data_IF_181157549886
#
_entry.id   IF_181157549886
#
_cell.length_a   1.000
_cell.length_b   1.000
_cell.length_c   1.000
_cell.angle_alpha   90.00
_cell.angle_beta   90.00
_cell.angle_gamma   90.00
#
_symmetry.space_group_name_H-M   'P 1'
#
loop_
_entity.id
_entity.type
_entity.pdbx_description
1 polymer ?
#
# COMPACT_ATOMS: atom_id res chain seq x y z
N UNK A 1 -40.26 -17.87 3.91
CA UNK A 1 -39.58 -17.59 5.49
C UNK A 1 -38.43 -16.52 5.21
N UNK A 2 -38.78 -15.34 4.66
CA UNK A 2 -38.10 -14.22 3.65
C UNK A 2 -38.40 -12.81 4.15
N UNK A 3 -39.09 -12.69 5.71
CA UNK A 3 -39.84 -11.48 5.75
C UNK A 3 -39.19 -10.80 6.72
N UNK A 4 -38.51 -12.14 7.66
CA UNK A 4 -38.26 -12.20 9.65
C UNK A 4 -36.93 -11.43 9.55
N UNK A 5 -35.76 -10.57 8.45
CA UNK A 5 -34.88 -10.53 8.54
C UNK A 5 -34.59 -8.39 8.17
N UNK A 6 -35.94 -7.88 7.92
CA UNK A 6 -36.19 -6.70 8.07
C UNK A 6 -36.00 -5.41 9.31
N UNK A 7 -35.74 -6.90 10.05
CA UNK A 7 -36.30 -6.31 11.32
C UNK A 7 -35.53 -4.92 12.36
N UNK A 8 -34.00 -5.61 11.51
CA UNK A 8 -32.78 -4.69 12.49
C UNK A 8 -32.34 -3.84 11.68
N UNK A 9 -32.56 -2.56 11.98
CA UNK A 9 -32.42 -1.34 11.41
C UNK A 9 -31.13 -1.36 10.40
N UNK A 10 -31.98 -0.94 9.27
CA UNK A 10 -30.57 -1.41 7.73
C UNK A 10 -29.27 -0.42 8.62
N UNK A 11 -28.66 -1.58 8.42
CA UNK A 11 -27.26 -1.19 9.15
C UNK A 11 -26.57 -0.42 7.88
N UNK A 12 -26.47 0.86 7.98
CA UNK A 12 -25.53 1.40 6.84
C UNK A 12 -24.08 2.01 7.11
N UNK A 13 -23.69 2.67 6.13
CA UNK A 13 -22.01 2.50 5.60
C UNK A 13 -21.20 3.91 7.50
N UNK A 14 -22.61 4.74 7.48
CA UNK A 14 -22.23 5.42 8.41
C UNK A 14 -22.38 5.23 9.77
N UNK A 15 -23.37 4.24 9.52
CA UNK A 15 -23.57 3.56 11.24
C UNK A 15 -21.95 2.76 11.27
N UNK A 16 -21.22 2.45 11.05
CA UNK A 16 -20.36 1.20 10.93
C UNK A 16 -18.73 1.84 11.02
N UNK A 17 -18.79 3.26 9.88
CA UNK A 17 -17.48 3.65 9.38
C UNK A 17 -16.65 4.18 10.66
N UNK A 18 -17.82 5.06 11.85
CA UNK A 18 -16.78 5.36 12.64
C UNK A 18 -16.30 4.47 13.77
N UNK A 19 -17.08 3.33 13.67
CA UNK A 19 -15.90 1.96 14.32
C UNK A 19 -14.67 1.16 13.79
N UNK A 20 -15.36 1.06 12.10
CA UNK A 20 -13.91 0.66 10.80
C UNK A 20 -12.89 1.62 10.84
N UNK A 21 -13.01 2.86 11.03
CA UNK A 21 -11.87 3.58 10.45
C UNK A 21 -10.62 3.99 11.37
N UNK A 22 -11.41 3.74 13.37
CA UNK A 22 -9.38 3.79 13.83
C UNK A 22 -8.65 2.71 13.57
N UNK A 23 -9.43 1.24 13.27
CA UNK A 23 -8.97 0.34 12.96
C UNK A 23 -8.04 -0.02 11.76
N UNK A 24 -8.81 1.03 10.92
CA UNK A 24 -7.73 0.98 9.53
C UNK A 24 -6.71 2.25 9.63
N UNK A 25 -6.74 3.23 10.82
CA UNK A 25 -5.82 3.86 10.86
C UNK A 25 -4.58 3.53 11.66
N UNK A 26 -4.83 2.33 12.56
CA UNK A 26 -4.05 1.49 13.74
C UNK A 26 -3.35 0.95 11.89
N UNK A 27 -4.12 0.10 11.23
CA UNK A 27 -3.38 -0.42 10.40
C UNK A 27 -2.03 -0.06 9.80
N UNK A 28 -2.89 1.15 8.72
CA UNK A 28 -1.79 2.07 8.14
C UNK A 28 -0.71 2.90 9.18
N UNK A 29 -0.86 2.65 10.24
CA UNK A 29 0.22 3.05 10.78
C UNK A 29 1.27 2.27 11.88
N UNK A 30 1.01 1.09 11.09
CA UNK A 30 1.53 -0.23 12.43
C UNK A 30 1.45 -0.27 13.60
N UNK A 31 0.42 0.28 13.94
CA UNK A 31 -0.25 0.30 15.58
C UNK A 31 -0.65 -1.12 15.83
N UNK A 32 -0.66 -1.90 17.16
CA UNK A 32 -1.01 -2.69 17.28
C UNK A 32 -2.86 -2.84 16.94
N UNK A 33 -2.77 -4.05 16.48
CA UNK A 33 -4.54 -4.50 16.09
C UNK A 33 -5.26 -5.24 16.90
N UNK A 34 -5.73 -5.44 18.03
CA UNK A 34 -6.49 -6.61 18.75
C UNK A 34 -7.26 -7.76 17.46
N UNK A 35 -6.87 -8.91 18.25
CA UNK A 35 -7.88 -10.25 17.53
C UNK A 35 -9.42 -9.40 17.40
N UNK A 36 -10.20 -9.04 18.19
CA UNK A 36 -10.89 -8.51 18.42
C UNK A 36 -11.36 -7.25 17.11
N UNK A 37 -10.86 -6.63 17.17
CA UNK A 37 -10.66 -5.39 16.47
C UNK A 37 -10.71 -5.52 14.96
N UNK A 38 -9.94 -6.92 14.70
CA UNK A 38 -9.79 -7.91 13.60
C UNK A 38 -10.53 -8.06 12.79
N UNK A 39 -10.99 -8.98 13.72
CA UNK A 39 -12.66 -9.73 13.10
C UNK A 39 -13.57 -8.88 13.35
N UNK A 40 -13.42 -7.80 14.18
CA UNK A 40 -15.17 -6.67 13.89
C UNK A 40 -14.81 -6.05 13.17
N UNK A 41 -13.61 -5.88 12.02
CA UNK A 41 -13.30 -5.55 11.09
C UNK A 41 -13.99 -5.69 9.61
N UNK A 42 -13.73 -7.18 9.48
CA UNK A 42 -14.12 -8.15 8.79
C UNK A 42 -15.23 -8.15 8.61
N UNK A 43 -16.14 -7.96 9.66
CA UNK A 43 -18.14 -8.49 10.14
C UNK A 43 -18.55 -7.35 9.57
N UNK A 44 -17.88 -6.37 9.63
CA UNK A 44 -18.53 -4.56 9.57
C UNK A 44 -18.12 -4.55 8.03
N UNK A 45 -17.14 -4.88 7.54
CA UNK A 45 -17.43 -4.57 6.21
C UNK A 45 -18.29 -5.51 5.39
N UNK A 46 -18.12 -6.44 6.22
CA UNK A 46 -19.17 -7.63 5.39
C UNK A 46 -20.54 -6.98 5.28
N UNK A 47 -21.26 -6.90 6.42
CA UNK A 47 -22.40 -6.00 6.82
C UNK A 47 -22.59 -4.97 5.85
N UNK A 48 -21.86 -3.64 6.24
CA UNK A 48 -22.03 -2.46 4.79
C UNK A 48 -21.83 -2.87 3.42
N UNK A 49 -20.74 -3.96 2.77
CA UNK A 49 -21.34 -4.74 1.81
C UNK A 49 -22.74 -5.51 1.32
N UNK A 50 -23.24 -5.28 2.25
CA UNK A 50 -24.12 -7.32 2.32
C UNK A 50 -25.46 -5.93 2.28
N UNK A 51 -25.92 -5.38 3.27
CA UNK A 51 -27.06 -4.49 3.87
C UNK A 51 -27.25 -2.69 3.27
N UNK A 52 -26.25 -2.09 2.59
CA UNK A 52 -26.17 -0.78 2.01
C UNK A 52 -25.75 -0.98 0.70
N UNK A 53 -26.75 -0.87 -0.29
CA UNK A 53 -26.16 -0.44 -2.01
C UNK A 53 -25.50 0.39 -2.17
N UNK A 54 -25.07 1.42 -1.40
CA UNK A 54 -24.27 2.11 -1.39
C UNK A 54 -23.47 2.21 -1.02
N UNK A 55 -22.80 1.31 -0.18
CA UNK A 55 -21.52 0.83 1.10
C UNK A 55 -20.37 0.48 0.53
N UNK A 56 -20.48 0.06 -0.92
CA UNK A 56 -19.46 -0.60 -1.25
C UNK A 56 -18.53 0.43 -1.67
N UNK A 57 -19.33 1.72 -3.05
CA UNK A 57 -18.19 2.24 -3.12
C UNK A 57 -18.40 3.37 -2.35
N UNK A 58 -19.19 4.02 -1.23
CA UNK A 58 -18.70 5.02 0.29
C UNK A 58 -17.47 4.37 0.93
N UNK A 59 -17.34 2.98 1.17
CA UNK A 59 -15.93 2.57 2.19
C UNK A 59 -14.91 2.13 0.94
N UNK A 60 -14.97 2.13 -0.56
CA UNK A 60 -13.47 2.83 -1.39
C UNK A 60 -13.20 3.76 -1.41
N UNK A 61 -14.22 4.84 -1.33
CA UNK A 61 -14.09 6.48 -1.59
C UNK A 61 -13.12 6.64 -0.40
N UNK A 62 -14.32 6.17 0.91
CA UNK A 62 -13.44 6.82 2.23
C UNK A 62 -11.97 6.08 2.37
N UNK A 63 -11.89 4.81 2.03
CA UNK A 63 -10.51 4.51 2.40
C UNK A 63 -9.43 4.98 1.40
N UNK A 64 -9.62 5.09 0.21
CA UNK A 64 -8.91 6.15 -0.41
C UNK A 64 -8.53 7.44 0.13
N UNK A 65 -9.19 8.29 0.49
CA UNK A 65 -9.15 9.54 2.06
C UNK A 65 -8.12 9.22 2.69
N UNK A 66 -8.58 8.40 3.69
CA UNK A 66 -7.78 7.89 4.65
C UNK A 66 -6.28 7.71 4.40
N UNK A 67 -6.18 6.62 2.92
CA UNK A 67 -4.57 5.59 2.68
C UNK A 67 -4.19 7.40 1.86
N UNK A 68 -5.11 8.13 1.05
CA UNK A 68 -4.45 9.39 0.66
C UNK A 68 -3.66 10.46 2.07
N UNK A 69 -4.49 10.73 2.81
CA UNK A 69 -4.09 11.45 3.95
C UNK A 69 -2.95 10.85 4.74
N UNK A 70 -2.59 9.39 4.94
CA UNK A 70 -1.74 9.03 5.84
C UNK A 70 -0.39 9.30 4.43
N UNK A 71 -0.31 8.98 3.06
CA UNK A 71 0.70 8.59 2.02
C UNK A 71 1.15 10.24 2.49
N UNK A 72 0.40 11.47 2.08
CA UNK A 72 0.87 12.86 2.71
C UNK A 72 1.28 13.35 3.63
N UNK A 73 1.09 12.45 4.80
CA UNK A 73 1.85 12.59 5.53
C UNK A 73 3.50 12.08 6.01
N UNK A 74 3.32 10.94 5.16
CA UNK A 74 4.66 10.26 5.03
C UNK A 74 5.43 10.84 3.92
N UNK A 75 4.72 11.69 3.16
CA UNK A 75 5.81 12.33 1.81
C UNK A 75 5.95 13.89 2.81
N UNK A 76 5.40 14.24 3.29
CA UNK A 76 5.90 15.68 4.22
C UNK A 76 7.47 14.96 4.78
N UNK A 77 7.12 13.78 6.10
CA UNK A 77 8.36 13.03 6.84
C UNK A 77 9.44 13.14 5.53
N UNK A 78 9.27 12.54 4.78
CA UNK A 78 10.15 11.85 3.67
C UNK A 78 11.26 13.34 2.58
N UNK A 79 10.09 14.29 2.45
CA UNK A 79 10.37 15.47 1.72
C UNK A 79 11.36 16.50 2.62
N UNK A 80 11.25 16.35 3.70
CA UNK A 80 11.95 17.19 4.34
C UNK A 80 13.61 16.92 4.51
N UNK A 81 13.71 15.78 4.42
CA UNK A 81 14.92 16.02 4.08
C UNK A 81 15.48 16.55 2.59
N UNK A 82 16.97 17.11 3.15
CA UNK A 82 17.61 17.93 1.46
C UNK A 82 18.59 17.25 1.20
N UNK A 83 19.22 16.61 2.45
CA UNK A 83 20.34 15.56 2.14
C UNK A 83 19.87 14.11 1.28
N UNK A 84 20.62 13.81 0.10
CA UNK A 84 19.93 12.41 -0.46
C UNK A 84 20.54 11.41 0.76
N UNK A 85 21.38 11.20 1.40
CA UNK A 85 21.09 9.88 2.11
C UNK A 85 20.31 9.94 3.45
N UNK A 86 20.18 11.65 4.01
CA UNK A 86 18.86 11.09 5.19
C UNK A 86 17.76 10.91 4.30
N UNK A 87 17.32 11.86 2.95
CA UNK A 87 16.09 11.36 2.36
C UNK A 87 16.10 9.74 2.39
N UNK A 88 17.03 8.77 1.61
CA UNK A 88 16.76 7.58 1.81
C UNK A 88 16.39 6.83 3.07
N UNK A 89 17.00 7.17 3.77
CA UNK A 89 17.10 6.56 5.24
C UNK A 89 15.33 7.00 5.79
N UNK A 90 14.77 7.72 5.77
CA UNK A 90 13.78 8.24 5.58
C UNK A 90 12.43 7.63 5.01
N UNK A 91 12.92 7.93 3.64
CA UNK A 91 12.23 6.99 2.72
C UNK A 91 11.72 5.14 3.37
N UNK A 92 13.13 4.61 3.34
CA UNK A 92 13.10 3.16 3.43
C UNK A 92 12.07 2.80 4.70
N UNK A 93 12.50 3.62 5.70
CA UNK A 93 11.39 3.95 7.35
C UNK A 93 10.18 3.52 7.09
N UNK A 94 10.30 4.86 6.11
CA UNK A 94 8.61 4.96 6.18
C UNK A 94 7.68 3.71 4.84
N UNK A 95 8.44 3.21 3.69
CA UNK A 95 8.38 2.34 2.60
C UNK A 95 8.55 0.95 3.66
N UNK A 96 9.34 0.46 4.42
CA UNK A 96 8.71 -0.59 4.66
C UNK A 96 7.47 -1.25 5.98
N UNK A 97 7.41 0.19 6.63
CA UNK A 97 5.95 0.31 7.13
C UNK A 97 5.01 -0.10 6.50
N UNK A 98 4.94 0.97 5.22
CA UNK A 98 4.01 0.58 4.41
C UNK A 98 3.88 -0.65 3.88
N UNK A 99 4.79 -0.84 3.18
CA UNK A 99 4.53 -2.04 2.28
C UNK A 99 4.34 -3.24 2.92
N UNK A 100 4.79 -3.40 3.91
CA UNK A 100 3.95 -4.54 5.27
C UNK A 100 2.84 -4.40 5.44
N UNK A 101 2.05 -3.07 5.48
CA UNK A 101 0.47 -2.79 5.51
C UNK A 101 -0.01 -3.29 3.87
N UNK A 102 0.61 -2.99 2.98
CA UNK A 102 -0.05 -3.47 1.69
C UNK A 102 -0.20 -4.96 1.75
N UNK A 103 0.23 -5.45 2.63
CA UNK A 103 0.01 -6.85 2.46
C UNK A 103 -1.74 -7.37 3.73
N UNK A 104 -1.46 -6.62 4.80
CA UNK A 104 -2.63 -6.89 5.83
C UNK A 104 -3.90 -5.97 5.67
N UNK A 105 -3.65 -4.55 5.27
CA UNK A 105 -4.91 -4.15 5.10
C UNK A 105 -5.80 -4.43 4.28
N UNK A 106 -5.50 -5.23 3.00
CA UNK A 106 -6.09 -5.43 2.00
C UNK A 106 -6.95 -6.81 2.46
N UNK A 107 -6.54 -7.15 3.31
CA UNK A 107 -7.38 -8.69 3.43
C UNK A 107 -8.97 -8.58 4.18
N UNK A 108 -9.26 -7.77 5.05
CA UNK A 108 -10.98 -6.97 5.55
C UNK A 108 -11.93 -7.03 4.01
N UNK A 109 -11.06 -6.48 3.26
CA UNK A 109 -11.96 -5.80 1.87
C UNK A 109 -11.99 -6.43 0.93
N UNK A 110 -11.81 -8.15 1.03
CA UNK A 110 -11.76 -8.98 -0.28
C UNK A 110 -13.12 -8.62 -0.57
N UNK A 111 -14.31 -9.21 0.74
CA UNK A 111 -15.83 -8.61 -0.01
C UNK A 111 -15.72 -7.13 -0.39
N UNK A 112 -15.46 -6.58 -0.18
CA UNK A 112 -15.53 -5.44 -0.42
C UNK A 112 -15.50 -5.37 -2.38
N UNK A 113 -14.48 -6.02 -2.68
CA UNK A 113 -13.65 -6.33 -4.17
C UNK A 113 -14.92 -6.70 -4.87
N UNK A 114 -15.06 -8.21 -4.23
CA UNK A 114 -16.70 -9.41 -4.73
C UNK A 114 -17.87 -8.29 -5.10
N UNK A 115 -18.00 -7.24 -4.28
CA UNK A 115 -19.52 -6.71 -4.24
C UNK A 115 -19.16 -5.44 -5.62
N UNK A 116 -17.75 -4.77 -5.67
CA UNK A 116 -17.58 -3.72 -6.83
C UNK A 116 -17.03 -4.67 -8.21
N UNK A 117 -17.19 -6.22 -8.13
CA UNK A 117 -16.68 -6.20 -9.64
C UNK A 117 -17.92 -6.59 -10.18
N UNK A 118 -18.76 -6.95 -9.22
CA UNK A 118 -19.97 -7.99 -9.90
C UNK A 118 -19.82 -9.15 -9.53
N UNK A 119 -20.50 -9.99 -9.87
CA UNK A 119 -20.59 -11.74 -10.34
C UNK A 119 -20.42 -12.09 -11.53
N UNK A 120 -18.81 -11.77 -11.77
CA UNK A 120 -18.35 -12.14 -12.85
C UNK A 120 -17.27 -13.06 -12.59
N UNK A 121 -17.36 -14.36 -13.61
CA UNK A 121 -16.99 -15.77 -13.85
C UNK A 121 -15.69 -15.93 -12.64
N UNK A 122 -15.62 -17.02 -12.14
CA UNK A 122 -13.90 -17.17 -11.33
C UNK A 122 -12.87 -16.84 -12.81
N UNK A 123 -12.00 -16.25 -12.55
CA UNK A 123 -10.85 -15.86 -13.00
C UNK A 123 -9.51 -17.13 -12.69
N UNK A 124 -8.84 -17.42 -13.65
CA UNK A 124 -7.89 -18.62 -13.06
C UNK A 124 -7.04 -18.13 -12.10
N UNK A 125 -6.65 -16.40 -12.39
CA UNK A 125 -5.60 -15.71 -11.63
C UNK A 125 -6.39 -15.17 -10.25
N UNK A 126 -6.21 -15.25 -9.22
CA UNK A 126 -6.90 -14.28 -8.16
C UNK A 126 -6.47 -13.10 -8.36
N UNK A 127 -7.58 -12.09 -8.33
CA UNK A 127 -7.70 -10.61 -9.05
C UNK A 127 -6.80 -10.24 -8.04
N UNK A 128 -6.09 -9.08 -8.82
CA UNK A 128 -5.12 -8.23 -8.14
C UNK A 128 -6.25 -7.10 -7.10
N UNK A 129 -5.97 -7.37 -5.86
CA UNK A 129 -6.68 -6.63 -4.88
C UNK A 129 -6.67 -4.97 -5.39
N UNK A 130 -8.21 -4.30 -5.25
CA UNK A 130 -8.16 -3.34 -5.62
C UNK A 130 -7.51 -2.33 -4.43
N UNK A 131 -8.20 -2.69 -3.00
CA UNK A 131 -7.11 -1.77 -2.22
C UNK A 131 -6.19 -1.97 -2.31
N UNK A 132 -5.09 -3.47 -2.53
CA UNK A 132 -3.45 -3.53 -2.16
C UNK A 132 -3.05 -2.20 -3.78
N UNK A 133 -3.63 -2.01 -4.91
CA UNK A 133 -3.23 -1.89 -5.91
C UNK A 133 -3.21 -0.24 -5.79
N UNK A 134 -4.27 0.77 -5.06
CA UNK A 134 -5.14 2.14 -4.78
C UNK A 134 -3.92 2.35 -3.98
N UNK A 135 -3.37 1.40 -3.01
CA UNK A 135 -2.54 1.97 -1.65
C UNK A 135 -0.98 2.10 -2.38
N UNK A 136 -0.19 1.22 -3.62
CA UNK A 136 0.39 0.93 -4.06
C UNK A 136 0.32 2.29 -5.60
N UNK A 137 -0.28 2.57 -6.35
CA UNK A 137 -0.26 3.32 -7.12
C UNK A 137 -0.55 4.83 -6.12
N UNK A 138 -0.84 5.48 -5.28
CA UNK A 138 -1.10 6.25 -3.95
C UNK A 138 0.11 6.54 -3.45
N UNK A 139 0.83 5.71 -3.25
CA UNK A 139 2.39 5.85 -3.20
C UNK A 139 3.28 6.04 -3.70
N UNK A 140 3.60 5.72 -5.15
CA UNK A 140 3.80 5.99 -6.36
C UNK A 140 3.81 7.07 -6.83
N UNK A 141 2.56 7.41 -6.68
CA UNK A 141 2.48 8.80 -7.65
C UNK A 141 2.55 9.97 -6.45
N UNK A 142 2.40 9.64 -5.31
CA UNK A 142 3.07 10.66 -4.39
C UNK A 142 4.58 11.00 -4.19
N UNK A 143 5.41 10.00 -3.67
CA UNK A 143 6.01 10.08 -3.22
C UNK A 143 7.61 9.49 -4.27
N UNK A 144 7.53 7.90 -4.73
CA UNK A 144 8.41 7.55 -5.13
C UNK A 144 8.81 8.44 -6.43
N UNK A 145 7.94 8.02 -7.04
CA UNK A 145 7.93 9.14 -8.70
C UNK A 145 8.62 10.29 -8.58
N UNK A 146 8.77 10.99 -8.20
CA UNK A 146 9.53 12.58 -7.82
C UNK A 146 10.81 12.23 -7.67
N UNK A 147 11.34 11.02 -6.45
CA UNK A 147 12.50 10.75 -5.82
C UNK A 147 13.45 9.87 -6.07
N UNK A 148 12.42 8.79 -6.89
CA UNK A 148 13.36 7.40 -7.28
C UNK A 148 14.63 7.68 -8.20
N UNK A 149 14.95 8.76 -8.29
CA UNK A 149 16.45 8.92 -9.26
C UNK A 149 17.49 9.11 -8.01
N UNK A 150 17.17 9.95 -7.34
CA UNK A 150 17.90 10.23 -6.06
C UNK A 150 17.99 9.23 -5.23
N UNK A 151 16.88 8.25 -5.07
CA UNK A 151 16.92 6.94 -4.25
C UNK A 151 17.90 6.35 -4.60
N UNK A 152 17.75 6.05 -6.16
CA UNK A 152 18.39 5.46 -6.91
C UNK A 152 20.04 5.47 -6.69
N UNK A 153 20.46 6.42 -7.06
CA UNK A 153 21.52 6.94 -7.07
C UNK A 153 22.59 7.02 -5.66
N UNK A 154 21.95 7.28 -4.82
CA UNK A 154 21.97 7.17 -3.36
C UNK A 154 22.41 5.63 -2.80
N UNK A 155 21.28 4.71 -3.41
CA UNK A 155 21.66 2.92 -3.64
C UNK A 155 23.30 3.13 -4.30
N UNK A 156 22.73 3.02 -5.30
CA UNK A 156 24.31 2.97 -5.73
C UNK A 156 25.75 3.18 -5.36
N UNK A 157 25.47 4.65 -5.11
CA UNK A 157 26.75 4.94 -3.97
C UNK A 157 27.12 3.91 -2.76
N UNK A 158 26.39 3.48 -2.09
CA UNK A 158 26.02 2.49 -0.88
C UNK A 158 26.68 1.38 -1.33
N UNK A 159 26.14 0.78 -2.64
CA UNK A 159 26.64 -0.38 -3.50
C UNK A 159 28.34 -0.83 -3.59
N UNK A 160 28.64 0.91 -4.11
CA UNK A 160 30.20 1.20 -4.75
C UNK A 160 30.93 1.24 -3.18
N UNK A 161 30.31 2.11 -2.07
CA UNK A 161 31.37 2.08 -0.68
C UNK A 161 31.29 0.49 -0.12
N UNK A 162 30.23 -0.36 -0.06
CA UNK A 162 30.46 -1.75 0.35
C UNK A 162 31.70 -2.43 -0.43
N UNK A 163 31.92 -2.56 -1.93
CA UNK A 163 33.10 -2.60 -2.74
C UNK A 163 34.55 -2.18 -1.82
N UNK A 164 34.07 -1.43 -1.55
CA UNK A 164 35.74 -0.50 -1.10
C UNK A 164 35.62 -0.86 0.14
N UNK A 165 34.70 -1.58 1.04
CA UNK A 165 34.93 -2.45 2.36
C UNK A 165 34.36 -1.53 3.16
N UNK A 166 33.17 -0.52 3.21
CA UNK A 166 32.65 0.17 4.16
C UNK A 166 31.28 -0.54 4.60
N UNK A 167 30.80 -0.83 5.27
CA UNK A 167 29.73 -1.99 5.84
C UNK A 167 28.34 -0.67 5.73
N UNK A 168 27.15 -1.17 5.24
CA UNK A 168 25.97 -0.14 5.32
C UNK A 168 24.68 -1.11 5.73
N UNK A 169 23.95 -0.70 5.91
CA UNK A 169 22.61 -1.37 6.43
C UNK A 169 21.73 -1.63 4.59
N UNK A 170 22.14 -3.37 4.62
CA UNK A 170 21.49 -3.53 3.31
C UNK A 170 19.93 -3.33 2.82
N UNK A 171 19.16 -3.00 3.68
CA UNK A 171 17.66 -2.64 3.44
C UNK A 171 17.42 -1.39 3.06
N UNK A 172 18.37 -0.64 3.05
CA UNK A 172 18.76 0.99 2.10
C UNK A 172 18.66 0.53 0.73
N UNK A 173 19.42 -0.46 0.19
CA UNK A 173 19.34 -0.93 -1.16
C UNK A 173 18.22 -2.28 -1.70
N UNK A 174 18.17 -2.57 -1.09
CA UNK A 174 16.80 -3.40 -0.93
C UNK A 174 15.45 -2.93 -0.99
N UNK A 175 15.30 -1.85 -0.42
CA UNK A 175 13.82 -1.03 -0.37
C UNK A 175 13.60 -0.46 -1.68
N UNK A 176 14.83 0.12 -1.82
CA UNK A 176 14.75 0.80 -3.40
C UNK A 176 14.91 -0.25 -4.29
N UNK A 177 15.21 -1.42 -4.39
CA UNK A 177 15.02 -2.35 -5.22
C UNK A 177 13.33 -2.47 -5.27
N UNK A 178 12.67 -3.09 -4.13
CA UNK A 178 11.06 -3.68 -3.94
C UNK A 178 10.99 -2.38 -4.63
N UNK A 179 10.92 -0.96 -3.72
CA UNK A 179 10.00 -0.28 -4.36
C UNK A 179 10.19 -0.17 -5.83
N UNK A 180 11.06 -0.22 -6.73
CA UNK A 180 10.89 -0.80 -8.76
C UNK A 180 10.30 -1.64 -9.04
N UNK A 181 10.24 -2.63 -8.10
CA UNK A 181 9.70 -4.14 -8.43
C UNK A 181 7.90 -3.83 -8.13
N UNK A 182 7.73 -3.56 -7.23
CA UNK A 182 5.98 -3.28 -6.37
C UNK A 182 5.54 -2.34 -7.32
N UNK A 183 5.96 -1.30 -7.39
CA UNK A 183 5.45 0.31 -7.54
C UNK A 183 5.37 0.29 -9.53
N UNK A 184 5.37 -0.52 -10.01
CA UNK A 184 5.28 -0.52 -11.65
C UNK A 184 3.86 -0.57 -12.11
N UNK A 185 3.38 0.80 -12.61
CA UNK A 185 2.19 0.60 -13.19
C UNK A 185 1.89 0.24 -14.31
N UNK A 186 3.19 -0.62 -15.10
CA UNK A 186 2.65 -1.14 -16.54
C UNK A 186 2.03 -2.67 -16.02
N UNK A 187 0.76 -2.83 -16.48
CA UNK A 187 0.23 -4.26 -16.09
C UNK A 187 0.77 -5.56 -16.53
N UNK A 188 1.20 -5.59 -17.67
CA UNK A 188 1.59 -6.04 -18.83
C UNK A 188 2.69 -6.90 -18.34
N UNK A 189 3.46 -5.96 -17.81
CA UNK A 189 4.87 -5.77 -17.45
C UNK A 189 5.86 -5.31 -16.19
N UNK A 190 5.33 -5.99 -15.24
CA UNK A 190 5.68 -5.76 -13.93
C UNK A 190 6.55 -5.28 -13.57
N UNK A 191 7.86 -5.85 -13.89
CA UNK A 191 9.45 -5.50 -14.07
C UNK A 191 10.04 -4.42 -14.87
N UNK A 192 9.57 -4.12 -15.52
CA UNK A 192 9.92 -2.38 -16.46
C UNK A 192 10.97 -1.71 -16.13
N UNK A 193 10.30 -1.24 -15.21
CA UNK A 193 11.02 -0.16 -14.60
C UNK A 193 11.89 -0.60 -13.59
N UNK A 194 12.03 -1.88 -13.01
CA UNK A 194 13.18 -2.09 -12.15
C UNK A 194 14.40 -2.67 -13.32
N UNK A 195 13.96 -3.24 -14.38
CA UNK A 195 15.16 -3.26 -16.15
C UNK A 195 15.63 -2.21 -16.46
N UNK A 196 14.62 -1.04 -16.79
CA UNK A 196 15.07 -0.02 -17.09
C UNK A 196 15.81 1.07 -16.64
N UNK A 197 15.93 0.86 -15.32
CA UNK A 197 16.41 1.90 -14.22
C UNK A 197 17.47 1.08 -13.27
N UNK A 198 16.56 0.85 -11.87
CA UNK A 198 17.64 0.05 -11.03
C UNK A 198 18.61 -0.98 -11.46
N UNK A 199 18.13 -2.12 -12.26
CA UNK A 199 19.04 -3.31 -12.86
C UNK A 199 20.19 -2.69 -13.57
N UNK A 200 19.50 -1.51 -14.54
CA UNK A 200 20.33 -1.21 -15.64
C UNK A 200 21.91 -0.28 -14.84
N UNK A 201 21.16 0.86 -14.19
CA UNK A 201 22.09 1.28 -13.50
C UNK A 201 23.37 0.07 -12.07
N UNK A 202 22.74 -0.94 -11.88
CA UNK A 202 23.72 -1.79 -10.96
C UNK A 202 24.66 -2.62 -12.06
N UNK A 203 23.96 -2.74 -12.75
CA UNK A 203 25.23 -3.42 -13.96
C UNK A 203 26.41 -2.37 -14.61
N UNK A 204 25.84 -1.07 -14.75
CA UNK A 204 26.38 0.28 -15.24
C UNK A 204 27.90 0.53 -14.26
N UNK A 205 27.07 0.25 -12.73
CA UNK A 205 28.14 0.92 -11.87
C UNK A 205 29.09 -0.78 -11.52
N UNK A 206 28.54 -1.61 -11.85
CA UNK A 206 29.62 -3.14 -11.55
C UNK A 206 30.70 -2.84 -12.78
N UNK A 207 30.42 -2.78 -14.37
CA UNK A 207 31.31 -2.48 -15.05
C UNK A 207 32.35 -1.48 -15.49
N UNK A 208 32.20 -0.76 -14.45
CA UNK A 208 32.94 0.51 -14.16
C UNK A 208 33.54 0.43 -13.12
#
# INVERSE_FOLDING_TARGET
>A
MTAMLKDKGQLMFEDKWPSMRPIILKLLQQEPVTQNEWQDLFYSVHLVCLWDEKGPPKVKDALRDDIMDFIQRAQTRVLSHQEDQALLKAYIAEWRKFFTQCNYLPTPFRQLETSLQGKSMPSVKPPESIVRKLMLDSWNQSIFYDIKKRLQDSAMKLVHAERNGEAFDSQLVIGVRESYVNLCSNTDDKLQIYRENFEKAYIEATES
#
